data_IF_473032352321
#
_entry.id   IF_473032352321
#
_cell.length_a   1.000
_cell.length_b   1.000
_cell.length_c   1.000
_cell.angle_alpha   90.00
_cell.angle_beta   90.00
_cell.angle_gamma   90.00
#
_symmetry.space_group_name_H-M   'P 1'
#
loop_
_entity.id
_entity.type
_entity.pdbx_description
1 polymer ?
#
# COMPACT_ATOMS: atom_id res chain seq x y z
N UNK A 1 -4.23 16.47 -7.36
CA UNK A 1 -5.22 15.81 -6.52
C UNK A 1 -4.25 14.76 -6.37
N UNK A 2 -3.55 14.93 -4.76
CA UNK A 2 -2.47 13.96 -4.28
C UNK A 2 -3.50 12.60 -3.69
N UNK A 3 -2.75 12.04 -3.54
CA UNK A 3 -2.96 10.63 -2.75
C UNK A 3 -4.00 11.12 -1.31
N UNK A 4 -3.87 11.71 -0.50
CA UNK A 4 -4.77 12.49 0.20
C UNK A 4 -5.74 12.62 0.35
N UNK A 5 -6.10 13.11 -0.68
CA UNK A 5 -7.33 13.80 -1.40
C UNK A 5 -8.51 12.65 -1.74
N UNK A 6 -7.92 11.80 -2.77
CA UNK A 6 -8.68 10.32 -2.66
C UNK A 6 -8.88 9.44 -1.46
N UNK A 7 -8.03 9.51 -0.29
CA UNK A 7 -8.19 8.58 0.80
C UNK A 7 -9.32 9.34 1.74
N UNK A 8 -9.21 10.93 1.45
CA UNK A 8 -10.22 11.47 1.91
C UNK A 8 -11.54 11.78 1.85
N UNK A 9 -11.66 11.30 0.81
CA UNK A 9 -13.41 11.53 -0.01
C UNK A 9 -13.96 9.83 0.39
N UNK A 10 -13.18 8.80 -0.05
CA UNK A 10 -13.46 7.45 0.52
C UNK A 10 -13.81 6.96 2.13
N UNK A 11 -13.16 7.96 2.41
CA UNK A 11 -12.96 8.43 4.04
C UNK A 11 -14.36 8.38 4.87
N UNK A 12 -15.07 9.92 4.14
CA UNK A 12 -15.96 10.38 4.49
C UNK A 12 -16.89 10.21 3.33
N UNK A 13 -17.67 8.73 2.79
CA UNK A 13 -18.78 8.25 2.39
C UNK A 13 -19.87 8.25 3.03
N UNK A 14 -20.29 9.89 3.17
CA UNK A 14 -21.38 10.37 4.15
C UNK A 14 -22.70 9.28 3.86
N UNK A 15 -23.65 8.65 4.29
CA UNK A 15 -24.66 8.00 4.41
C UNK A 15 -25.74 8.54 4.15
N UNK A 16 -26.68 7.67 2.90
CA UNK A 16 -28.10 7.84 2.86
C UNK A 16 -28.66 6.14 3.39
N UNK A 17 -28.26 5.72 4.21
CA UNK A 17 -28.30 4.01 4.32
C UNK A 17 -27.92 3.24 5.42
N UNK A 18 -28.61 2.02 5.71
CA UNK A 18 -28.14 1.14 6.95
C UNK A 18 -26.98 0.20 6.94
N UNK A 19 -26.11 -0.03 8.16
CA UNK A 19 -24.94 -0.39 8.23
C UNK A 19 -25.34 -2.18 8.03
N UNK A 20 -26.58 -2.83 7.53
CA UNK A 20 -26.32 -3.95 7.13
C UNK A 20 -26.21 -4.13 5.77
N UNK A 21 -25.93 -3.10 4.45
CA UNK A 21 -25.97 -3.10 3.27
C UNK A 21 -24.88 -2.55 2.97
N UNK A 22 -23.53 -2.62 2.86
CA UNK A 22 -22.41 -1.86 2.67
C UNK A 22 -22.15 -2.14 0.42
N UNK A 23 -21.78 -1.00 0.45
CA UNK A 23 -22.07 -1.18 -1.19
C UNK A 23 -21.21 -2.49 -1.74
N UNK A 24 -21.35 -3.38 -3.04
CA UNK A 24 -20.41 -4.08 -3.53
C UNK A 24 -19.33 -3.37 -4.17
N UNK A 25 -17.88 -4.21 -3.74
CA UNK A 25 -16.48 -3.69 -4.19
C UNK A 25 -16.54 -3.19 -5.58
N UNK A 26 -17.32 -4.14 -6.48
CA UNK A 26 -17.31 -3.43 -7.70
C UNK A 26 -17.35 -2.11 -8.15
N UNK A 27 -18.92 -1.68 -7.02
CA UNK A 27 -19.61 -1.09 -7.34
C UNK A 27 -18.64 0.34 -6.94
N UNK A 28 -17.82 0.00 -5.46
CA UNK A 28 -16.83 1.27 -5.27
C UNK A 28 -15.78 1.60 -6.08
N UNK A 29 -15.27 0.40 -6.55
CA UNK A 29 -13.95 0.07 -7.66
C UNK A 29 -14.70 1.23 -8.98
N UNK A 30 -15.75 1.22 -9.66
CA UNK A 30 -16.29 1.87 -10.50
C UNK A 30 -16.63 3.05 -10.64
N UNK A 31 -16.98 3.43 -9.28
CA UNK A 31 -17.03 4.95 -8.37
C UNK A 31 -15.67 5.70 -8.79
N UNK A 32 -14.41 4.77 -8.24
CA UNK A 32 -12.99 5.71 -7.71
C UNK A 32 -12.56 5.35 -9.21
N UNK A 33 -13.11 4.73 -10.23
CA UNK A 33 -12.62 4.30 -11.71
C UNK A 33 -13.33 5.86 -12.45
N UNK A 34 -14.11 6.13 -11.85
CA UNK A 34 -15.02 7.54 -12.67
C UNK A 34 -14.75 8.50 -12.27
N UNK A 35 -13.80 8.68 -11.14
CA UNK A 35 -13.10 9.84 -10.78
C UNK A 35 -12.07 10.22 -11.13
N UNK A 36 -11.66 8.95 -11.49
CA UNK A 36 -9.83 8.96 -11.63
C UNK A 36 -10.41 9.25 -13.08
N UNK A 37 -11.07 9.12 -13.74
CA UNK A 37 -11.29 9.42 -15.25
C UNK A 37 -11.48 10.95 -15.03
N UNK A 38 -12.82 11.66 -14.28
CA UNK A 38 -12.91 12.84 -14.42
C UNK A 38 -11.39 13.61 -14.34
N UNK A 39 -10.54 12.65 -13.12
CA UNK A 39 -9.03 13.95 -12.82
C UNK A 39 -8.43 14.27 -14.11
N UNK A 40 -8.28 12.91 -14.65
CA UNK A 40 -7.16 12.64 -15.68
C UNK A 40 -7.74 14.09 -16.48
N UNK A 41 -9.41 13.79 -17.37
CA UNK A 41 -9.69 15.14 -18.01
C UNK A 41 -9.77 16.56 -17.66
N UNK A 42 -9.71 16.92 -16.33
CA UNK A 42 -9.22 17.95 -15.80
C UNK A 42 -7.49 18.20 -15.67
N UNK A 43 -7.11 17.36 -15.48
CA UNK A 43 -5.00 17.14 -15.56
C UNK A 43 -4.49 17.48 -16.90
N UNK A 44 -5.32 17.10 -18.18
CA UNK A 44 -5.44 17.33 -19.51
C UNK A 44 -5.38 18.81 -19.56
N UNK A 45 -6.17 19.85 -18.99
CA UNK A 45 -6.73 21.44 -18.84
C UNK A 45 -5.65 21.57 -18.30
N UNK A 46 -4.86 21.38 -17.28
CA UNK A 46 -3.67 21.60 -16.86
C UNK A 46 -2.05 21.52 -17.18
N UNK A 47 -2.52 20.76 -18.13
CA UNK A 47 -0.68 20.38 -18.68
C UNK A 47 0.05 19.46 -18.18
N UNK A 48 -0.93 18.75 -17.28
CA UNK A 48 -0.14 17.43 -16.61
C UNK A 48 -0.31 16.40 -17.36
N UNK A 49 0.78 15.51 -17.26
CA UNK A 49 0.92 14.02 -17.88
C UNK A 49 0.08 13.22 -17.99
N UNK A 50 -0.89 13.16 -16.81
CA UNK A 50 -2.06 12.57 -16.15
C UNK A 50 -1.31 11.09 -15.86
N UNK A 51 -0.29 10.39 -15.87
CA UNK A 51 -0.12 9.09 -15.70
C UNK A 51 -0.11 8.67 -14.18
N UNK A 52 -0.58 7.51 -13.85
CA UNK A 52 -1.03 7.23 -12.66
C UNK A 52 -1.14 5.89 -12.65
N UNK A 53 -0.71 5.20 -10.97
CA UNK A 53 -1.45 3.93 -11.40
C UNK A 53 -1.49 3.59 -9.81
N UNK A 54 -3.10 3.31 -9.42
CA UNK A 54 -3.52 2.82 -8.15
C UNK A 54 -4.11 1.58 -8.11
N UNK A 55 -3.82 1.52 -6.68
CA UNK A 55 -4.65 0.00 -6.10
C UNK A 55 -5.96 0.67 -5.20
N UNK A 56 -7.06 -0.21 -5.29
CA UNK A 56 -8.23 -0.05 -4.43
C UNK A 56 -7.97 -1.47 -3.75
N UNK A 57 -8.84 -1.84 -2.62
CA UNK A 57 -8.24 -3.32 -1.81
C UNK A 57 -8.80 -3.32 -1.04
N UNK A 58 -9.49 -4.21 -0.26
CA UNK A 58 -10.48 -4.36 0.87
C UNK A 58 -10.93 -5.71 1.13
N UNK A 59 -11.47 -6.08 1.87
CA UNK A 59 -12.68 -7.20 2.68
C UNK A 59 -13.93 -6.86 1.40
N UNK A 60 -14.87 -7.70 1.15
CA UNK A 60 -15.59 -7.85 0.54
C UNK A 60 -16.94 -8.79 1.34
N UNK A 61 -17.77 -7.60 2.25
CA UNK A 61 -18.19 -8.44 2.97
C UNK A 61 -19.73 -9.30 2.18
N UNK A 62 -19.67 -9.15 0.94
CA UNK A 62 -20.92 -9.91 0.23
C UNK A 62 -20.19 -11.60 -0.29
N UNK A 63 -18.73 -11.63 -0.61
CA UNK A 63 -18.22 -12.61 -0.87
C UNK A 63 -17.67 -12.97 0.13
N UNK A 64 -17.52 -12.60 1.17
CA UNK A 64 -16.01 -13.22 2.18
C UNK A 64 -14.78 -13.26 1.83
N UNK A 65 -14.59 -12.52 1.16
CA UNK A 65 -13.76 -12.27 0.19
C UNK A 65 -12.58 -11.24 0.06
N UNK A 66 -11.10 -11.39 0.44
CA UNK A 66 -10.60 -10.18 -0.06
C UNK A 66 -10.64 -9.66 -2.04
N UNK A 67 -10.57 -7.96 -2.14
CA UNK A 67 -10.53 -8.15 -3.69
C UNK A 67 -9.80 -7.10 -3.91
N UNK A 68 -9.08 -7.19 -4.85
CA UNK A 68 -8.23 -5.81 -5.18
C UNK A 68 -8.52 -5.77 -7.09
N UNK A 69 -8.63 -3.52 -6.95
CA UNK A 69 -8.51 -3.11 -8.17
C UNK A 69 -7.67 -2.52 -8.32
N UNK A 70 -7.23 -2.91 -9.60
CA UNK A 70 -6.08 -1.98 -10.40
C UNK A 70 -6.62 -0.71 -11.59
N UNK A 71 -5.86 0.92 -11.13
CA UNK A 71 -6.71 1.62 -11.92
C UNK A 71 -5.80 2.05 -12.95
N UNK A 72 -5.61 2.53 -13.67
CA UNK A 72 -4.10 2.66 -14.75
C UNK A 72 -4.41 4.14 -15.31
N UNK A 73 -4.37 5.07 -15.60
CA UNK A 73 -3.91 5.95 -16.34
C UNK A 73 -2.90 6.38 -17.18
N UNK A 74 -3.24 6.44 -18.02
CA UNK A 74 -2.49 6.41 -19.25
C UNK A 74 -2.50 7.19 -20.38
N UNK A 75 -1.21 7.88 -21.10
CA UNK A 75 -1.75 8.65 -22.34
C UNK A 75 -0.41 8.30 -23.65
N UNK A 76 -1.44 7.53 -24.22
CA UNK A 76 -0.71 6.77 -25.20
C UNK A 76 -1.45 7.22 -26.53
N UNK A 77 -1.66 8.16 -26.78
CA UNK A 77 -2.03 9.17 -27.81
C UNK A 77 -3.20 9.02 -27.91
N UNK A 78 -4.33 8.78 -26.62
CA UNK A 78 -5.22 9.48 -25.94
C UNK A 78 -5.36 9.36 -24.63
N UNK A 79 -5.83 10.27 -23.78
CA UNK A 79 -5.83 10.05 -21.85
C UNK A 79 -6.95 8.76 -22.22
N UNK A 80 -6.88 7.82 -21.55
CA UNK A 80 -7.41 6.92 -20.98
C UNK A 80 -7.34 6.28 -19.59
N UNK A 81 -8.08 5.79 -18.80
CA UNK A 81 -8.37 5.52 -17.56
C UNK A 81 -8.76 3.66 -18.11
N UNK A 82 -7.87 2.95 -17.17
CA UNK A 82 -8.07 1.31 -17.45
C UNK A 82 -8.68 1.05 -15.64
N UNK A 83 -9.58 -0.23 -15.74
CA UNK A 83 -10.01 -0.66 -14.71
C UNK A 83 -10.01 -2.12 -14.72
N UNK A 84 -9.17 -3.20 -13.95
CA UNK A 84 -8.95 -3.98 -13.83
C UNK A 84 -9.17 -4.72 -12.85
N UNK A 85 -9.65 -6.11 -12.56
CA UNK A 85 -9.53 -6.78 -11.29
C UNK A 85 -8.78 -8.05 -11.58
N UNK A 86 -7.34 -7.92 -11.30
CA UNK A 86 -6.53 -9.01 -10.81
C UNK A 86 -7.20 -10.27 -10.27
N UNK A 87 -6.63 -11.23 -10.29
CA UNK A 87 -7.16 -12.49 -9.54
C UNK A 87 -6.18 -12.30 -8.61
N UNK A 88 -6.81 -12.92 -7.66
CA UNK A 88 -6.05 -13.64 -6.36
C UNK A 88 -4.93 -14.67 -6.61
N UNK A 89 -3.72 -14.22 -6.12
CA UNK A 89 -2.17 -15.00 -5.79
C UNK A 89 -2.70 -16.63 -5.74
N UNK A 90 -2.22 -17.52 -6.23
CA UNK A 90 -2.38 -18.76 -5.83
C UNK A 90 -1.51 -19.18 -4.92
N UNK A 91 -0.41 -18.65 -4.55
CA UNK A 91 0.62 -18.88 -3.47
C UNK A 91 0.65 -18.11 -2.40
N UNK A 92 0.77 -18.48 -1.59
CA UNK A 92 0.82 -17.58 0.12
C UNK A 92 2.04 -16.96 0.27
N UNK A 93 2.31 -15.70 0.14
CA UNK A 93 3.24 -15.16 0.45
C UNK A 93 3.58 -14.18 -1.19
N UNK A 94 2.64 -14.36 -1.89
CA UNK A 94 2.58 -13.85 -3.51
C UNK A 94 1.85 -12.88 -3.11
N UNK A 95 2.49 -11.45 -4.21
CA UNK A 95 1.87 -10.37 -4.14
C UNK A 95 0.64 -10.50 -4.97
N UNK A 96 -0.55 -9.35 -4.77
CA UNK A 96 -1.55 -9.67 -5.42
C UNK A 96 -1.46 -8.88 -6.92
N UNK A 97 -0.93 -7.57 -6.47
CA UNK A 97 -0.88 -6.56 -7.30
C UNK A 97 0.79 -5.47 -6.66
N UNK A 98 1.30 -5.52 -7.82
CA UNK A 98 2.33 -4.19 -7.75
C UNK A 98 2.81 -3.10 -8.29
N UNK A 99 2.75 -1.82 -7.94
CA UNK A 99 2.57 -0.87 -8.86
C UNK A 99 4.12 0.21 -8.77
N UNK A 100 4.60 0.93 -9.25
CA UNK A 100 5.37 2.00 -9.33
C UNK A 100 6.40 1.19 -10.39
N UNK A 101 7.92 2.15 -10.23
CA UNK A 101 8.33 2.33 -11.30
C UNK A 101 9.32 0.93 -10.90
N UNK A 102 9.81 0.87 -9.38
CA UNK A 102 10.64 -0.39 -8.46
C UNK A 102 9.85 -1.62 -8.70
N UNK A 103 8.35 -1.58 -9.56
CA UNK A 103 7.78 -3.01 -9.78
C UNK A 103 8.84 -4.10 -10.09
N UNK A 104 9.58 -3.74 -11.50
CA UNK A 104 10.63 -4.67 -11.67
C UNK A 104 11.42 -5.64 -10.58
N UNK A 105 12.06 -4.63 -10.02
CA UNK A 105 13.36 -4.64 -8.95
C UNK A 105 12.67 -5.52 -7.83
N UNK A 106 11.33 -5.37 -7.22
CA UNK A 106 10.55 -5.81 -6.69
C UNK A 106 10.28 -7.16 -6.53
N UNK A 107 9.75 -7.97 -7.78
CA UNK A 107 9.49 -9.36 -8.43
C UNK A 107 10.64 -9.66 -8.65
N UNK A 108 11.97 -9.26 -8.83
CA UNK A 108 13.13 -9.93 -9.29
C UNK A 108 13.99 -10.48 -8.23
N UNK A 109 14.21 -9.69 -6.66
CA UNK A 109 14.14 -9.82 -5.67
C UNK A 109 13.52 -10.82 -4.49
N UNK A 110 12.12 -11.00 -4.86
CA UNK A 110 11.58 -12.16 -4.50
C UNK A 110 11.47 -12.99 -5.23
N UNK A 111 11.95 -13.34 -6.67
CA UNK A 111 12.12 -14.42 -7.22
C UNK A 111 13.68 -15.05 -6.72
N UNK A 112 14.46 -14.43 -6.69
CA UNK A 112 15.80 -14.51 -5.79
C UNK A 112 15.61 -14.77 -4.56
N UNK A 113 14.60 -14.73 -3.65
CA UNK A 113 14.22 -14.82 -2.50
C UNK A 113 13.53 -16.22 -2.14
N UNK A 114 12.62 -16.47 -3.17
CA UNK A 114 11.91 -17.73 -3.17
C UNK A 114 12.83 -18.77 -3.86
N UNK A 115 13.68 -18.81 -4.44
CA UNK A 115 15.05 -19.52 -5.16
C UNK A 115 15.80 -20.12 -3.72
N UNK A 116 16.15 -18.91 -3.13
CA UNK A 116 17.38 -19.63 -1.94
C UNK A 116 16.82 -20.08 -0.42
N UNK A 117 15.89 -20.15 -0.30
CA UNK A 117 14.95 -20.56 1.19
C UNK A 117 13.89 -21.63 0.99
N UNK A 118 13.90 -22.86 2.19
CA UNK A 118 12.93 -23.28 2.20
C UNK A 118 11.92 -23.05 3.00
N UNK A 119 11.14 -22.07 2.55
CA UNK A 119 9.61 -21.45 3.17
C UNK A 119 9.39 -20.34 3.06
N UNK A 120 7.74 -19.94 2.47
CA UNK A 120 7.41 -18.18 1.98
C UNK A 120 7.01 -18.15 3.60
N UNK A 121 8.25 -17.43 4.47
CA UNK A 121 7.74 -16.74 5.20
C UNK A 121 6.36 -15.58 5.23
N UNK A 122 5.40 -14.93 6.27
CA UNK A 122 4.50 -14.38 6.11
C UNK A 122 5.11 -12.78 5.35
N UNK A 123 6.25 -12.43 6.07
CA UNK A 123 6.58 -10.65 5.80
C UNK A 123 7.98 -10.48 4.49
N UNK A 124 7.66 -12.00 3.64
CA UNK A 124 9.02 -11.32 2.24
C UNK A 124 8.57 -10.62 2.02
N UNK A 125 7.34 -10.14 1.22
CA UNK A 125 7.31 -8.99 0.68
C UNK A 125 7.34 -7.22 1.30
N UNK A 126 6.96 -7.48 2.84
CA UNK A 126 7.81 -6.46 3.73
C UNK A 126 8.96 -6.09 3.65
N UNK A 127 10.06 -7.14 3.93
CA UNK A 127 11.10 -7.26 4.29
C UNK A 127 12.13 -7.24 2.62
N UNK A 128 11.43 -7.36 1.86
CA UNK A 128 11.92 -7.04 0.13
C UNK A 128 11.59 -5.53 0.03
N UNK A 129 10.72 -4.88 0.19
CA UNK A 129 10.42 -3.30 0.54
C UNK A 129 11.24 -2.64 1.44
N UNK A 130 11.22 -3.37 2.72
CA UNK A 130 13.01 -2.36 3.18
C UNK A 130 14.16 -2.16 2.72
N UNK A 131 14.51 -3.65 2.66
CA UNK A 131 15.73 -3.40 1.68
C UNK A 131 16.05 -2.68 0.17
N UNK A 132 14.67 -2.77 -0.46
CA UNK A 132 15.11 -1.56 -1.18
C UNK A 132 14.64 -0.07 -1.30
N UNK A 133 14.05 0.71 0.19
CA UNK A 133 14.17 1.36 0.37
C UNK A 133 15.30 1.97 1.22
N UNK A 134 15.96 0.59 1.81
CA UNK A 134 17.35 0.48 2.63
C UNK A 134 18.82 0.78 2.25
N UNK A 135 18.58 -0.14 0.73
CA UNK A 135 19.41 -0.29 -0.02
C UNK A 135 19.07 0.47 -1.39
N UNK A 136 20.98 0.90 -2.17
CA UNK A 136 20.52 1.58 -3.08
C UNK A 136 20.15 0.56 -5.00
N UNK A 137 19.21 -0.53 -4.23
CA UNK A 137 18.62 -1.53 -5.23
C UNK A 137 18.09 -1.41 -6.16
N UNK A 138 17.11 0.35 -6.01
CA UNK A 138 16.58 0.68 -6.93
C UNK A 138 16.92 2.30 -6.30
N UNK A 139 17.17 3.39 -7.51
CA UNK A 139 16.67 4.67 -7.04
C UNK A 139 15.68 5.13 -7.36
N UNK A 140 14.63 4.52 -7.53
CA UNK A 140 13.28 5.03 -7.97
C UNK A 140 12.52 4.70 -6.43
N UNK A 141 13.24 4.41 -5.69
CA UNK A 141 12.72 3.60 -4.25
C UNK A 141 13.16 4.23 -3.12
N UNK A 142 12.30 4.96 -2.53
CA UNK A 142 13.36 5.40 -1.16
C UNK A 142 12.45 5.94 -0.21
N UNK A 143 12.84 6.70 0.41
CA UNK A 143 11.79 7.52 1.91
C UNK A 143 11.51 6.01 3.29
N UNK A 144 10.59 5.50 3.03
CA UNK A 144 9.52 4.67 4.27
C UNK A 144 8.73 4.10 4.02
N UNK A 145 8.96 2.36 4.55
CA UNK A 145 7.81 1.63 4.27
C UNK A 145 6.66 2.33 5.38
N UNK A 146 5.52 1.85 4.66
CA UNK A 146 4.07 1.86 5.26
C UNK A 146 3.10 0.55 5.20
N UNK A 147 2.83 0.36 6.45
CA UNK A 147 2.00 -1.32 6.49
C UNK A 147 0.54 -0.91 7.04
N UNK A 148 -0.52 -1.14 5.88
CA UNK A 148 -1.75 -1.41 6.57
C UNK A 148 -2.20 -2.75 5.96
N UNK A 149 -3.68 -3.16 6.43
CA UNK A 149 -4.35 -4.37 6.23
C UNK A 149 -5.63 -3.92 6.75
N UNK A 150 -6.71 -4.66 5.07
CA UNK A 150 -8.00 -4.36 5.37
C UNK A 150 -8.23 -6.02 5.95
N UNK A 151 -9.23 -6.12 6.44
CA UNK A 151 -9.63 -7.10 7.05
C UNK A 151 -11.55 -7.02 7.25
N UNK A 152 -12.12 -7.62 7.98
CA UNK A 152 -13.76 -7.80 7.67
C UNK A 152 -14.43 -6.57 8.70
N UNK A 153 -12.98 -6.23 9.87
CA UNK A 153 -13.87 -5.32 10.42
C UNK A 153 -13.43 -3.91 10.09
N UNK A 154 -13.13 -3.67 9.18
CA UNK A 154 -12.04 -2.49 8.69
C UNK A 154 -10.93 -2.43 8.52
N UNK A 155 -9.91 -1.35 8.27
CA UNK A 155 -8.85 -0.76 7.47
C UNK A 155 -7.93 -0.20 8.46
N UNK A 156 -6.78 -0.97 9.23
CA UNK A 156 -6.25 -0.72 10.06
C UNK A 156 -4.56 -0.25 9.60
N UNK A 157 -4.27 1.19 9.63
CA UNK A 157 -2.61 0.91 9.85
C UNK A 157 -1.63 1.06 10.86
N UNK A 158 -0.79 0.50 10.35
CA UNK A 158 0.48 0.14 11.38
C UNK A 158 1.70 0.53 10.87
N UNK A 159 2.34 1.04 12.59
CA UNK A 159 3.55 1.51 12.14
C UNK A 159 4.73 -0.13 12.00
N UNK A 160 5.69 0.62 11.63
CA UNK A 160 6.73 -0.60 11.41
C UNK A 160 7.76 -0.55 12.67
N UNK A 161 8.29 -1.23 13.06
CA UNK A 161 9.62 -1.17 14.25
C UNK A 161 10.68 -1.61 13.26
N UNK A 162 11.68 -1.01 13.11
CA UNK A 162 12.70 -1.31 12.49
C UNK A 162 14.11 -1.00 13.66
N UNK A 163 14.52 -2.31 13.76
CA UNK A 163 16.03 -2.68 14.45
C UNK A 163 16.56 -1.87 14.06
N UNK A 164 17.67 -1.10 14.62
CA UNK A 164 18.46 -0.79 14.80
C UNK A 164 20.14 -0.95 14.08
N UNK A 165 20.95 -0.70 13.28
CA UNK A 165 22.16 -1.57 12.93
C UNK A 165 22.81 -2.08 14.31
N UNK A 166 23.45 -3.01 14.26
CA UNK A 166 24.15 -3.83 14.90
C UNK A 166 25.07 -2.91 16.12
N UNK A 167 25.12 -2.88 17.12
CA UNK A 167 25.75 -1.74 18.50
C UNK A 167 24.94 -0.47 18.48
N UNK A 168 23.59 -0.49 17.82
CA UNK A 168 22.60 0.68 18.37
C UNK A 168 21.46 -0.11 18.72
N UNK A 169 21.21 0.79 20.26
CA UNK A 169 20.41 0.17 21.11
C UNK A 169 18.46 0.34 20.91
N UNK A 170 18.64 1.31 19.87
CA UNK A 170 16.83 1.83 19.45
C UNK A 170 16.48 1.25 18.60
N UNK A 171 15.03 0.40 18.52
CA UNK A 171 14.08 -0.28 17.94
C UNK A 171 13.40 1.44 17.52
N UNK A 172 13.18 1.76 16.09
CA UNK A 172 12.27 2.79 15.49
C UNK A 172 11.25 2.60 14.91
N UNK A 173 10.42 3.51 15.72
CA UNK A 173 8.86 2.98 15.40
C UNK A 173 8.73 4.39 13.93
N UNK A 174 8.10 3.83 13.06
CA UNK A 174 8.09 4.57 11.91
C UNK A 174 6.61 4.61 11.31
N UNK A 175 5.67 5.34 11.13
CA UNK A 175 4.66 5.40 10.75
C UNK A 175 4.17 6.93 9.96
N UNK A 176 3.79 6.51 8.41
CA UNK A 176 3.76 7.27 7.18
C UNK A 176 4.97 7.93 6.90
N UNK A 177 6.20 7.35 6.94
CA UNK A 177 7.29 8.29 7.29
C UNK A 177 7.97 9.12 8.28
N UNK A 178 6.95 9.11 9.41
CA UNK A 178 7.16 9.94 10.43
C UNK A 178 8.19 8.46 11.27
N UNK A 179 9.21 9.40 12.29
CA UNK A 179 9.65 8.57 13.16
C UNK A 179 9.15 9.07 14.62
N UNK A 180 8.57 7.73 15.14
CA UNK A 180 7.43 8.30 16.34
C UNK A 180 8.07 8.46 17.72
N UNK A 181 9.84 7.73 17.62
CA UNK A 181 10.70 8.28 18.68
C UNK A 181 11.10 9.67 18.63
N UNK A 182 11.37 9.82 17.69
CA UNK A 182 12.20 11.34 17.48
C UNK A 182 11.27 12.34 17.19
N UNK A 183 10.57 12.53 16.27
CA UNK A 183 9.52 13.60 15.92
C UNK A 183 8.35 14.20 16.41
N UNK A 184 7.65 12.92 17.01
CA UNK A 184 6.31 12.98 17.91
C UNK A 184 6.97 12.91 19.63
N UNK A 185 7.79 11.92 19.81
CA UNK A 185 8.37 11.55 21.06
C UNK A 185 7.67 11.39 21.94
N UNK A 186 7.27 11.57 23.43
CA UNK A 186 6.57 11.17 24.30
C UNK A 186 6.07 12.83 24.79
N UNK A 187 4.58 11.81 25.18
CA UNK A 187 3.65 12.57 25.94
C UNK A 187 3.57 12.22 27.47
N UNK A 188 4.63 12.91 28.25
CA UNK A 188 5.02 12.78 29.45
C UNK A 188 5.99 11.14 29.73
N UNK A 189 5.15 10.54 30.14
CA UNK A 189 5.86 9.21 30.45
C UNK A 189 5.13 8.07 29.44
N UNK A 190 4.15 8.16 29.09
CA UNK A 190 3.21 7.90 27.72
C UNK A 190 3.91 7.42 26.03
N UNK A 191 4.00 7.06 25.48
CA UNK A 191 3.97 6.60 23.99
C UNK A 191 2.84 6.45 23.30
N UNK A 192 2.49 6.76 21.95
CA UNK A 192 1.85 6.39 20.96
C UNK A 192 1.55 5.25 20.78
N UNK A 193 0.41 4.92 21.58
CA UNK A 193 -0.13 3.30 21.21
C UNK A 193 -0.87 3.23 19.93
N UNK A 194 -0.07 2.92 18.86
CA UNK A 194 -0.82 1.91 17.86
C UNK A 194 -0.02 0.39 17.88
N UNK A 195 -1.20 -0.08 16.82
CA UNK A 195 -0.31 -1.68 16.34
C UNK A 195 0.68 -1.81 15.92
N UNK A 196 1.93 -2.35 15.96
CA UNK A 196 2.90 -2.20 15.53
C UNK A 196 3.07 -3.50 14.70
N UNK A 197 3.83 -3.57 13.36
CA UNK A 197 4.53 -5.01 12.80
C UNK A 197 5.80 -4.93 12.95
N UNK A 198 6.45 -6.01 13.96
CA UNK A 198 7.64 -6.03 13.80
C UNK A 198 8.40 -7.22 12.70
N UNK A 199 9.60 -6.76 12.38
CA UNK A 199 9.92 -7.05 11.11
C UNK A 199 11.94 -7.53 11.56
N UNK A 200 11.45 -9.29 12.40
CA UNK A 200 12.99 -9.78 12.78
C UNK A 200 13.99 -9.66 11.62
N UNK A 201 15.04 -8.75 11.33
CA UNK A 201 16.49 -8.68 10.68
C UNK A 201 17.33 -10.26 11.30
N UNK A 202 16.38 -11.27 10.85
CA UNK A 202 17.39 -12.09 10.72
C UNK A 202 18.32 -12.43 9.39
N UNK A 203 19.70 -11.78 9.62
CA UNK A 203 20.36 -11.46 8.53
C UNK A 203 20.71 -12.72 7.34
N UNK A 204 20.58 -12.60 6.63
CA UNK A 204 20.32 -13.44 4.75
C UNK A 204 21.95 -12.86 4.99
#
# INVERSE_FOLDING_TARGET
MTAVTASTFLQNLVRQGDRDNPPPFEALAGLVFRLAQRFMQESRRYGMDGKFSAAFFGWSPYESDYKVAHIDGRDDGGFRVELSMPDQPIGNGEPWLVLGNGAGTFRSTLATYKASKDGAESRVPLRIVEKMVAGDTDPTVGGSASVAAAHEHGFEMFYSVRSGAAGQQASHRLFNGLDLDDEVGTVDQYFVAARGIGISHDYL
#
